data_IF_181348791187
#
_entry.id   IF_181348791187
#
_cell.length_a   1.000
_cell.length_b   1.000
_cell.length_c   1.000
_cell.angle_alpha   90.00
_cell.angle_beta   90.00
_cell.angle_gamma   90.00
#
_symmetry.space_group_name_H-M   'P 1'
#
loop_
_entity.id
_entity.type
_entity.pdbx_description
1 polymer ?
#
# COMPACT_ATOMS: atom_id res chain seq x y z
N UNK A 1 -7.03 7.54 -14.89
CA UNK A 1 -7.79 6.75 -14.60
C UNK A 1 -7.66 6.21 -13.13
N UNK A 2 -8.66 5.57 -12.47
CA UNK A 2 -8.24 5.29 -11.44
C UNK A 2 -9.06 3.75 -10.95
N UNK A 3 -8.20 2.65 -10.53
CA UNK A 3 -8.29 1.67 -10.05
C UNK A 3 -8.40 0.99 -8.57
N UNK A 4 -9.18 0.80 -8.02
CA UNK A 4 -9.54 0.32 -6.70
C UNK A 4 -9.03 -0.92 -6.28
N UNK A 5 -8.17 -1.50 -5.41
CA UNK A 5 -8.10 -3.17 -4.85
C UNK A 5 -8.09 -3.06 -4.02
N UNK A 6 -9.00 -4.86 -3.29
CA UNK A 6 -8.69 -4.86 -1.95
C UNK A 6 -7.83 -6.11 -1.23
N UNK A 7 -6.69 -6.30 -0.71
CA UNK A 7 -6.09 -7.18 -0.37
C UNK A 7 -6.71 -7.66 1.34
N UNK A 8 -7.28 -9.34 1.02
CA UNK A 8 -8.31 -9.63 2.08
C UNK A 8 -9.37 -9.73 1.71
N UNK A 9 -10.09 -9.04 0.60
CA UNK A 9 -11.79 -8.54 0.81
C UNK A 9 -12.41 -9.96 0.92
N UNK A 10 -13.31 -10.54 1.94
CA UNK A 10 -14.50 -10.22 1.68
C UNK A 10 -14.72 -10.93 3.13
N UNK A 11 -15.27 -10.42 4.55
CA UNK A 11 -15.73 -10.55 5.55
C UNK A 11 -15.91 -12.09 5.42
N UNK A 12 -16.28 -12.86 4.69
CA UNK A 12 -16.81 -14.10 4.96
C UNK A 12 -15.56 -15.26 5.20
N UNK A 13 -14.24 -14.93 5.23
CA UNK A 13 -12.93 -15.77 5.63
C UNK A 13 -12.01 -14.45 6.02
N UNK A 14 -11.83 -14.55 6.74
CA UNK A 14 -10.38 -13.15 7.12
C UNK A 14 -9.33 -13.90 7.42
N UNK A 15 -7.91 -13.59 6.92
CA UNK A 15 -6.68 -14.02 7.12
C UNK A 15 -7.16 -13.08 8.76
N UNK A 16 -7.94 -13.70 9.50
CA UNK A 16 -7.94 -13.51 11.01
C UNK A 16 -8.20 -11.81 11.26
N UNK A 17 -8.76 -10.70 9.67
CA UNK A 17 -9.44 -9.94 10.29
C UNK A 17 -8.43 -8.61 9.81
N UNK A 18 -7.28 -8.77 9.23
CA UNK A 18 -6.71 -7.76 8.37
C UNK A 18 -6.85 -7.69 6.86
N UNK A 19 -6.96 -6.65 6.81
CA UNK A 19 -7.28 -6.26 5.47
C UNK A 19 -6.55 -4.53 4.92
N UNK A 20 -6.48 -4.74 3.20
CA UNK A 20 -5.91 -3.01 3.20
C UNK A 20 -6.60 -2.74 1.73
N UNK A 21 -6.72 -1.46 1.37
CA UNK A 21 -7.43 -1.37 0.32
C UNK A 21 -5.94 0.00 -0.24
N UNK A 22 -6.12 -0.64 -1.75
CA UNK A 22 -5.14 0.57 -2.53
C UNK A 22 -6.08 0.76 -3.39
N UNK A 23 -5.61 2.37 -3.92
CA UNK A 23 -6.90 3.50 -5.39
C UNK A 23 -5.75 4.05 -6.04
N UNK A 24 -5.09 3.16 -7.10
CA UNK A 24 -4.09 3.96 -7.88
C UNK A 24 -4.79 4.30 -8.88
N UNK A 25 -4.47 5.73 -9.14
CA UNK A 25 -4.38 6.64 -10.52
C UNK A 25 -3.12 6.97 -11.27
N UNK A 26 -3.26 6.73 -12.20
CA UNK A 26 -2.01 7.50 -13.31
C UNK A 26 -2.78 8.66 -13.94
N UNK A 27 -1.86 9.98 -14.04
CA UNK A 27 -2.28 11.38 -14.85
C UNK A 27 -0.80 11.45 -15.92
N UNK A 28 -1.00 11.04 -17.04
CA UNK A 28 0.88 10.78 -17.51
C UNK A 28 1.93 10.03 -16.72
N UNK A 29 2.88 10.37 -16.14
CA UNK A 29 3.82 9.64 -15.96
C UNK A 29 3.72 9.77 -14.37
N UNK A 30 2.69 10.31 -13.46
CA UNK A 30 2.50 9.85 -12.63
C UNK A 30 1.69 9.71 -11.66
N UNK A 31 1.96 8.69 -10.76
CA UNK A 31 1.41 7.41 -10.57
C UNK A 31 0.97 8.17 -9.00
N UNK A 32 -0.27 7.92 -8.16
CA UNK A 32 -1.10 8.33 -7.15
C UNK A 32 -1.41 6.98 -6.30
N UNK A 33 -1.37 6.35 -5.63
CA UNK A 33 -1.32 5.97 -4.41
C UNK A 33 -2.38 6.53 -3.39
N UNK A 34 -3.33 6.03 -3.13
CA UNK A 34 -3.78 5.91 -1.82
C UNK A 34 -4.03 4.59 -1.27
N UNK A 35 -3.35 4.13 -0.11
CA UNK A 35 -2.86 3.33 0.61
C UNK A 35 -3.69 3.22 1.98
N UNK A 36 -4.58 2.10 2.14
CA UNK A 36 -6.02 2.19 3.32
C UNK A 36 -5.49 1.01 4.45
N UNK A 37 -5.54 1.09 5.57
CA UNK A 37 -5.36 -0.40 6.50
C UNK A 37 -7.17 0.11 7.00
N UNK A 38 -7.78 -0.87 6.54
CA UNK A 38 -9.21 -1.42 6.30
C UNK A 38 -9.33 -2.33 7.37
N UNK A 39 -8.78 -3.29 8.21
CA UNK A 39 -8.75 -4.07 9.05
C UNK A 39 -9.34 -3.55 10.04
N UNK A 40 -10.62 -4.93 10.27
CA UNK A 40 -11.46 -4.81 11.08
C UNK A 40 -10.89 -5.55 12.64
N UNK A 41 -10.15 -6.13 12.50
CA UNK A 41 -8.98 -7.24 13.47
C UNK A 41 -7.91 -7.37 13.48
N UNK A 42 -7.19 -7.79 14.33
CA UNK A 42 -6.11 -8.72 14.06
C UNK A 42 -5.87 -10.30 14.43
N UNK A 43 -4.56 -10.96 14.15
CA UNK A 43 -4.55 -12.43 14.68
C UNK A 43 -4.58 -12.23 16.13
N UNK A 44 -4.42 -13.17 16.50
CA UNK A 44 -4.39 -13.67 18.00
C UNK A 44 -2.84 -13.24 18.31
N UNK A 45 -2.33 -12.73 19.25
CA UNK A 45 -0.75 -12.63 19.32
C UNK A 45 -0.42 -11.22 18.14
N UNK A 46 -1.18 -11.09 17.80
CA UNK A 46 -0.54 -9.16 16.98
C UNK A 46 -0.65 -8.64 18.23
N UNK A 47 0.84 -7.70 18.01
CA UNK A 47 0.69 -6.59 18.78
C UNK A 47 0.83 -4.93 17.89
N UNK A 48 0.76 -4.19 18.64
CA UNK A 48 0.42 -2.70 17.74
C UNK A 48 1.54 -2.20 16.63
N UNK A 49 2.73 -2.85 16.54
CA UNK A 49 3.63 -2.82 15.61
C UNK A 49 3.35 -3.77 14.50
N UNK A 50 2.81 -5.10 14.55
CA UNK A 50 2.53 -6.42 13.89
C UNK A 50 1.29 -5.69 12.80
N UNK A 51 0.52 -5.27 13.77
CA UNK A 51 -1.55 -4.22 13.61
C UNK A 51 -1.31 -3.47 12.24
N UNK A 52 0.10 -3.09 12.14
CA UNK A 52 0.55 -1.45 10.62
C UNK A 52 0.64 -2.06 9.70
N UNK A 53 0.14 -1.17 8.89
CA UNK A 53 0.27 -2.03 7.33
C UNK A 53 1.37 -0.82 7.17
N UNK A 54 2.11 -2.02 6.46
CA UNK A 54 3.92 -0.86 6.43
C UNK A 54 4.25 -0.67 5.04
N UNK A 55 3.85 -1.92 4.17
CA UNK A 55 4.42 -1.76 2.80
C UNK A 55 3.51 -2.22 1.57
N UNK A 56 3.70 -1.81 0.48
CA UNK A 56 2.97 -2.18 -0.36
C UNK A 56 4.01 -2.44 -2.05
N UNK A 57 4.16 -3.68 -2.40
CA UNK A 57 4.66 -3.97 -3.17
C UNK A 57 3.92 -4.43 -3.98
N UNK A 58 4.64 -4.16 -5.34
CA UNK A 58 3.92 -4.03 -7.00
C UNK A 58 4.86 -4.22 -8.05
N UNK A 59 4.45 -5.08 -9.41
CA UNK A 59 5.37 -5.15 -10.81
C UNK A 59 4.41 -4.13 -11.76
N UNK A 60 5.33 -3.35 -12.10
CA UNK A 60 4.86 -2.37 -12.96
C UNK A 60 5.60 -2.70 -13.57
N UNK A 61 4.76 -3.44 -15.31
CA UNK A 61 5.35 -3.60 -16.68
C UNK A 61 6.31 -2.43 -17.75
N UNK A 62 6.94 -2.79 -17.70
CA UNK A 62 8.41 -1.97 -18.49
C UNK A 62 8.39 -0.58 -17.88
N UNK A 63 8.22 -0.45 -16.86
CA UNK A 63 8.05 0.93 -15.86
C UNK A 63 8.91 0.57 -14.65
N UNK A 64 9.19 1.61 -14.19
CA UNK A 64 10.05 1.92 -13.06
C UNK A 64 9.89 3.37 -12.10
N UNK A 65 9.92 3.24 -10.69
CA UNK A 65 10.12 4.72 -10.21
C UNK A 65 11.01 5.71 -10.27
N UNK A 66 11.56 6.88 -10.91
CA UNK A 66 12.09 7.56 -11.17
C UNK A 66 12.01 8.48 -10.07
N UNK A 67 11.29 8.84 -9.68
CA UNK A 67 10.77 9.92 -8.25
C UNK A 67 9.96 9.33 -7.38
N UNK A 68 10.30 9.22 -6.10
CA UNK A 68 8.99 9.77 -5.14
C UNK A 68 8.83 11.11 -4.46
N UNK A 69 7.60 11.44 -5.01
CA UNK A 69 7.23 12.87 -4.90
C UNK A 69 6.84 13.70 -4.05
N UNK A 70 5.91 12.65 -3.37
CA UNK A 70 4.93 13.04 -2.03
C UNK A 70 4.58 11.54 -1.17
N UNK A 71 4.57 11.60 0.04
CA UNK A 71 4.21 10.70 1.38
C UNK A 71 3.27 11.83 2.17
N UNK A 72 2.11 11.68 2.32
CA UNK A 72 1.37 12.46 3.12
C UNK A 72 0.11 11.93 3.72
N UNK A 73 -0.23 11.99 4.91
CA UNK A 73 -1.33 12.06 5.69
C UNK A 73 -2.73 11.53 4.35
N UNK A 74 -3.25 10.63 4.88
CA UNK A 74 -3.94 10.37 3.39
C UNK A 74 -5.65 11.55 4.31
N UNK A 75 -7.04 11.54 3.06
CA UNK A 75 -7.64 12.06 3.77
C UNK A 75 -8.63 11.67 4.60
N UNK A 76 -8.97 12.87 5.61
CA UNK A 76 -9.80 11.90 6.96
C UNK A 76 -8.85 11.41 8.17
N UNK A 77 -7.95 11.28 7.62
CA UNK A 77 -6.46 10.47 8.68
C UNK A 77 -6.03 11.57 9.25
N UNK A 78 -5.39 11.25 10.30
CA UNK A 78 -4.85 11.74 11.46
C UNK A 78 -3.07 10.88 11.80
N UNK A 79 -2.30 11.57 12.33
CA UNK A 79 -1.26 11.06 12.86
C UNK A 79 -1.46 10.38 14.34
N UNK A 80 -1.11 9.73 15.03
CA UNK A 80 -1.04 8.46 16.03
C UNK A 80 0.39 8.58 16.56
N UNK A 81 0.10 8.31 17.98
CA UNK A 81 1.42 8.02 18.62
C UNK A 81 2.65 9.04 18.57
N UNK A 82 4.06 9.04 18.50
CA UNK A 82 4.93 10.12 18.36
C UNK A 82 4.45 10.78 17.49
N UNK A 83 3.43 10.78 16.31
CA UNK A 83 2.96 11.91 15.21
C UNK A 83 1.13 12.52 15.47
N UNK A 84 0.80 12.22 16.86
CA UNK A 84 -0.46 12.74 17.46
C UNK A 84 -0.73 14.01 16.49
N UNK A 85 0.28 14.97 16.65
CA UNK A 85 0.34 16.69 16.19
C UNK A 85 -0.03 16.33 15.15
N UNK A 86 0.07 15.53 14.42
CA UNK A 86 0.14 16.16 12.58
C UNK A 86 -1.42 14.88 11.99
N UNK A 87 -1.61 15.90 11.09
CA UNK A 87 -3.10 15.76 10.25
C UNK A 87 -3.11 15.41 9.07
N UNK A 88 -4.34 15.24 8.27
CA UNK A 88 -4.34 15.27 6.74
C UNK A 88 -3.43 16.21 6.05
N UNK A 89 -2.58 15.99 5.05
CA UNK A 89 -1.57 16.72 4.08
C UNK A 89 -0.08 17.13 4.95
N UNK A 90 -0.01 15.98 5.62
CA UNK A 90 1.32 16.93 6.80
C UNK A 90 1.82 15.83 6.03
N UNK A 91 3.55 16.04 6.16
CA UNK A 91 4.48 14.83 5.67
C UNK A 91 4.49 13.74 6.52
N UNK A 92 4.62 12.18 6.22
CA UNK A 92 5.63 11.30 6.52
C UNK A 92 6.46 11.21 5.75
N UNK A 93 6.84 11.32 5.08
CA UNK A 93 8.15 11.25 3.23
C UNK A 93 9.28 10.85 4.16
N UNK A 94 9.82 11.51 5.50
CA UNK A 94 11.09 10.74 6.44
C UNK A 94 11.22 9.49 6.41
N UNK A 95 9.99 8.99 6.57
CA UNK A 95 9.64 7.31 7.38
C UNK A 95 8.86 6.15 6.34
N UNK A 96 9.09 6.80 5.07
CA UNK A 96 8.44 5.61 4.19
C UNK A 96 9.85 5.94 2.90
N UNK A 97 10.13 4.82 2.39
CA UNK A 97 11.11 4.52 1.63
C UNK A 97 9.95 4.23 -0.51
N UNK A 98 10.98 3.76 -0.63
CA UNK A 98 10.94 2.83 -2.38
C UNK A 98 11.86 2.56 -2.97
N UNK A 99 11.65 1.39 -3.27
CA UNK A 99 12.56 0.70 -4.29
C UNK A 99 12.00 0.21 -5.60
N UNK A 100 13.26 0.17 -6.39
CA UNK A 100 12.73 -0.41 -8.18
C UNK A 100 13.56 -2.28 -7.56
N UNK A 101 14.44 -2.74 -6.86
CA UNK A 101 15.46 -3.00 -6.45
C UNK A 101 14.77 -4.58 -5.91
N UNK A 102 13.84 -5.22 -6.05
CA UNK A 102 13.28 -6.08 -5.53
C UNK A 102 12.61 -5.56 -4.62
N UNK A 103 11.74 -6.51 -3.29
CA UNK A 103 11.54 -6.30 -2.05
C UNK A 103 12.74 -7.81 -1.11
N UNK A 104 12.60 -6.97 0.56
CA UNK A 104 13.14 -8.49 0.74
C UNK A 104 11.81 -9.78 1.01
N UNK A 105 12.78 -11.04 1.41
CA UNK A 105 12.23 -12.08 1.82
C UNK A 105 10.26 -12.47 1.09
N UNK A 106 9.77 -12.34 1.60
CA UNK A 106 8.35 -12.75 0.65
C UNK A 106 7.87 -11.55 -0.55
N UNK A 107 8.11 -10.92 -0.52
CA UNK A 107 8.61 -9.75 -1.41
C UNK A 107 9.61 -9.32 -2.27
N UNK A 108 10.64 -10.43 -2.50
CA UNK A 108 11.68 -10.69 -3.37
C UNK A 108 11.16 -10.71 -5.11
N UNK A 109 9.84 -11.02 -4.96
CA UNK A 109 9.07 -11.29 -6.59
C UNK A 109 8.62 -10.31 -7.22
N UNK A 110 8.77 -9.15 -6.29
CA UNK A 110 7.92 -7.70 -6.28
C UNK A 110 8.89 -6.89 -7.02
N UNK A 111 9.27 -6.21 -8.06
CA UNK A 111 10.34 -5.20 -8.52
C UNK A 111 10.07 -3.76 -7.97
N UNK A 112 9.05 -3.73 -7.65
CA UNK A 112 8.76 -2.37 -6.55
C UNK A 112 7.84 -2.28 -5.54
N UNK A 113 8.44 -1.78 -4.48
CA UNK A 113 8.29 -1.68 -3.06
C UNK A 113 8.03 -0.31 -2.45
N UNK A 114 6.88 0.02 -2.04
CA UNK A 114 6.96 1.44 -1.16
C UNK A 114 6.73 0.64 0.56
N UNK A 115 7.45 1.05 0.81
CA UNK A 115 7.97 0.80 2.59
C UNK A 115 8.46 1.51 3.65
N UNK A 116 7.86 0.87 4.74
CA UNK A 116 8.13 1.74 5.85
C UNK A 116 8.78 0.42 6.83
N UNK A 117 9.23 -1.07 6.64
CA UNK A 117 9.47 -2.09 6.93
C UNK A 117 11.11 -2.25 7.22
N UNK A 118 11.94 -2.52 7.85
CA UNK A 118 12.91 -2.99 7.84
C UNK A 118 13.57 -3.98 7.10
N UNK A 119 14.63 -3.82 6.42
CA UNK A 119 14.99 -5.13 5.42
C UNK A 119 14.46 -4.86 3.58
N UNK A 120 13.42 -4.13 4.18
CA UNK A 120 12.83 -3.91 2.18
C UNK A 120 13.83 -3.38 1.62
N UNK A 121 14.07 -3.91 -0.10
CA UNK A 121 14.95 -3.53 -0.87
C UNK A 121 15.79 -4.42 -0.63
N UNK A 122 16.41 -5.34 -1.85
CA UNK A 122 17.16 -6.02 -2.80
C UNK A 122 18.71 -5.21 -3.27
N UNK A 123 18.39 -3.89 -2.95
CA UNK A 123 19.36 -3.10 -3.79
C UNK A 123 19.45 -1.49 -2.70
N UNK A 124 19.43 -0.67 -3.63
CA UNK A 124 19.13 0.89 -3.09
C UNK A 124 17.87 1.44 -3.01
N UNK A 125 17.81 1.87 -1.69
CA UNK A 125 16.48 2.61 -1.03
C UNK A 125 16.19 3.71 -1.11
N UNK A 126 15.30 4.59 -1.27
CA UNK A 126 14.93 6.22 -1.31
C UNK A 126 13.98 6.59 -0.39
N UNK A 127 14.47 7.82 0.43
CA UNK A 127 13.12 8.49 0.90
C UNK A 127 12.36 9.02 -0.14
N UNK A 128 11.06 9.31 0.38
CA UNK A 128 10.08 10.05 -0.04
C UNK A 128 10.24 11.75 0.01
N UNK A 129 11.47 11.76 1.42
CA UNK A 129 11.72 13.29 1.56
C UNK A 129 13.57 13.33 0.63
N UNK A 130 13.94 12.91 0.12
CA UNK A 130 14.64 12.13 -0.84
C UNK A 130 15.87 11.94 -0.18
N UNK A 131 16.78 11.68 -1.02
CA UNK A 131 18.22 11.08 -0.25
C UNK A 131 18.01 9.36 -0.34
N UNK A 132 19.11 8.66 -0.40
CA UNK A 132 19.18 7.45 -0.29
C UNK A 132 19.62 6.75 1.23
N UNK A 133 18.87 6.11 1.72
CA UNK A 133 18.80 5.61 3.15
C UNK A 133 18.01 4.35 3.73
N UNK A 134 18.03 3.49 4.76
CA UNK A 134 17.67 2.77 5.53
C UNK A 134 16.60 3.03 6.59
N UNK A 135 15.28 2.23 6.64
CA UNK A 135 14.83 2.51 7.79
C UNK A 135 15.04 1.87 8.87
N UNK A 136 16.23 2.51 9.82
CA UNK A 136 16.31 1.95 11.46
C UNK A 136 15.52 2.25 11.98
N UNK A 137 14.09 1.93 12.18
CA UNK A 137 13.39 2.16 13.04
C UNK A 137 12.85 3.32 13.36
N UNK A 138 11.96 3.93 14.23
CA UNK A 138 10.77 2.49 14.43
C UNK A 138 9.51 2.80 13.71
N UNK A 139 9.01 1.98 13.05
CA UNK A 139 8.14 1.72 11.69
C UNK A 139 7.36 3.32 11.77
N UNK A 140 7.44 4.09 11.00
CA UNK A 140 6.20 4.19 10.39
C UNK A 140 5.09 3.65 10.17
N UNK A 141 3.38 3.90 9.82
CA UNK A 141 2.82 2.87 9.04
C UNK A 141 1.33 2.83 8.99
N UNK A 142 -0.07 2.41 8.69
CA UNK A 142 -1.07 2.78 8.41
C UNK A 142 -1.74 1.92 10.00
N UNK A 143 -2.14 2.12 10.77
CA UNK A 143 -2.96 1.87 11.66
C UNK A 143 -4.69 1.56 10.89
N UNK A 144 -5.37 0.98 11.08
CA UNK A 144 -7.03 0.87 11.40
C UNK A 144 -7.48 2.19 12.11
N UNK A 145 -8.55 2.43 11.49
CA UNK A 145 -9.74 3.77 12.00
C UNK A 145 -11.16 2.82 12.21
N UNK A 146 -11.10 2.77 13.89
CA UNK A 146 -10.23 2.98 14.68
C UNK A 146 -9.27 2.01 14.76
N UNK A 147 -8.08 2.41 15.48
CA UNK A 147 -7.37 1.01 15.70
C UNK A 147 -7.78 -0.06 16.63
N UNK A 148 -6.88 -1.59 15.21
CA UNK A 148 -7.19 -3.07 16.14
C UNK A 148 -6.52 -3.14 17.40
N UNK A 149 -5.72 -2.65 17.40
CA UNK A 149 -4.70 -2.95 18.39
C UNK A 149 -4.33 -1.35 19.22
N UNK A 150 -4.70 -1.27 20.67
CA UNK A 150 -4.03 0.37 20.95
C UNK A 150 -2.47 0.67 20.61
N UNK A 151 -2.16 1.37 20.25
CA UNK A 151 -0.64 1.87 19.67
C UNK A 151 -0.40 2.87 20.77
N UNK A 152 0.88 2.49 21.26
CA UNK A 152 1.85 3.55 22.80
C UNK A 152 2.18 4.45 22.04
N UNK A 153 2.44 5.62 23.15
CA UNK A 153 2.66 7.28 22.45
C UNK A 153 3.78 7.54 21.59
N UNK A 154 5.14 6.20 21.72
CA UNK A 154 6.09 6.36 20.97
C UNK A 154 6.20 5.33 20.08
N UNK A 155 5.18 5.09 19.21
CA UNK A 155 4.58 4.28 18.06
C UNK A 155 4.58 5.54 17.56
N UNK A 156 5.33 5.48 16.05
CA UNK A 156 4.81 6.39 14.96
C UNK A 156 3.45 5.63 13.77
N UNK A 157 2.55 6.14 13.40
CA UNK A 157 1.65 5.98 12.66
C UNK A 157 0.66 6.82 12.14
N UNK A 158 0.00 6.70 11.53
CA UNK A 158 -1.29 7.26 10.63
C UNK A 158 -2.49 6.36 10.75
N UNK A 159 -3.45 7.36 11.33
CA UNK A 159 -5.18 6.70 11.05
C UNK A 159 -5.74 6.15 10.04
N UNK A 160 -6.22 5.12 9.36
CA UNK A 160 -6.42 4.87 8.00
C UNK A 160 -5.96 5.16 7.08
N UNK A 161 -5.34 5.53 6.16
CA UNK A 161 -4.66 6.18 5.21
C UNK A 161 -3.41 7.30 4.95
N UNK A 162 -2.65 6.84 3.52
CA UNK A 162 -1.66 7.77 3.31
C UNK A 162 -1.45 7.84 2.20
N UNK A 163 -1.12 8.98 1.07
CA UNK A 163 -1.23 9.22 0.47
C UNK A 163 0.26 9.23 -0.30
N UNK A 164 0.37 8.42 -1.71
CA UNK A 164 2.00 8.59 -2.49
C UNK A 164 1.67 9.12 -3.50
N UNK A 165 2.69 9.98 -4.07
CA UNK A 165 2.83 10.36 -5.23
C UNK A 165 3.73 9.80 -6.17
N UNK A 166 4.36 9.25 -6.99
CA UNK A 166 5.45 8.98 -7.74
C UNK A 166 6.11 9.27 -8.87
N UNK A 167 6.63 9.69 -9.49
CA UNK A 167 7.66 9.88 -10.91
C UNK A 167 7.80 8.78 -11.90
N UNK A 168 7.13 8.11 -12.46
CA UNK A 168 7.21 6.97 -13.43
C UNK A 168 8.30 7.23 -14.53
N UNK A 169 9.45 6.13 -15.57
CA UNK A 169 9.66 6.56 -16.43
C UNK A 169 9.59 6.40 -17.40
N UNK A 170 8.08 6.08 -17.82
CA UNK A 170 6.65 6.21 -18.72
C UNK A 170 5.58 6.20 -18.09
N UNK A 171 4.70 6.31 -19.12
CA UNK A 171 3.27 6.17 -18.98
C UNK A 171 2.69 5.28 -19.02
N UNK A 172 2.23 4.60 -17.80
CA UNK A 172 1.42 3.57 -18.05
C UNK A 172 0.11 3.33 -18.89
N UNK A 173 -0.11 2.48 -19.41
CA UNK A 173 -1.61 1.95 -19.96
C UNK A 173 -2.71 1.63 -19.03
N UNK A 174 -3.96 1.76 -19.44
CA UNK A 174 -5.00 1.17 -18.45
C UNK A 174 -4.84 -0.23 -18.02
N UNK A 175 -4.49 -0.74 -19.16
CA UNK A 175 -4.24 -2.91 -18.79
C UNK A 175 -3.16 -2.51 -17.82
N UNK A 176 -2.10 -1.72 -17.82
CA UNK A 176 -0.41 -2.22 -17.19
C UNK A 176 -0.63 -1.70 -15.87
N UNK A 177 -1.59 -0.72 -15.56
CA UNK A 177 -2.21 0.24 -14.10
C UNK A 177 -2.87 -0.85 -13.14
N UNK A 178 -4.05 -1.64 -14.13
CA UNK A 178 -4.79 -2.60 -13.83
C UNK A 178 -4.39 -4.20 -13.04
N UNK A 179 -3.10 -4.64 -14.20
CA UNK A 179 -2.55 -5.47 -13.78
C UNK A 179 -1.19 -5.34 -12.70
N UNK A 180 -0.24 -4.20 -12.73
CA UNK A 180 -0.10 -3.71 -11.28
C UNK A 180 -0.84 -3.98 -9.94
N UNK A 181 -2.09 -3.38 -10.12
CA UNK A 181 -2.86 -2.91 -8.98
C UNK A 181 -3.43 -4.28 -8.31
N UNK A 182 -3.49 -5.45 -9.91
CA UNK A 182 -4.80 -6.57 -9.31
C UNK A 182 -3.02 -7.68 -8.66
N UNK A 183 -2.19 -7.57 -9.20
CA UNK A 183 -0.58 -8.40 -8.53
C UNK A 183 -0.28 -7.83 -7.69
N UNK A 184 -0.65 -6.39 -7.11
CA UNK A 184 -0.03 -5.94 -5.97
C UNK A 184 -0.40 -6.97 -4.39
N UNK A 185 0.81 -6.71 -3.39
CA UNK A 185 0.73 -7.30 -2.10
C UNK A 185 1.24 -6.29 -1.02
N UNK A 186 0.31 -6.62 0.13
CA UNK A 186 0.60 -5.77 0.57
C UNK A 186 1.28 -6.74 2.21
N UNK A 187 1.98 -5.65 3.38
CA UNK A 187 2.39 -6.36 4.39
C UNK A 187 2.47 -5.45 5.67
N UNK A 188 1.90 -6.66 6.65
CA UNK A 188 1.74 -6.48 7.78
C UNK A 188 2.54 -6.71 8.90
N UNK A 189 3.48 -5.45 9.76
CA UNK A 189 4.58 -5.76 10.86
C UNK A 189 5.57 -6.13 9.80
N UNK A 190 6.24 -5.67 10.16
CA UNK A 190 7.79 -6.27 9.53
C UNK A 190 7.90 -7.77 9.25
N UNK A 191 8.06 -7.91 8.36
CA UNK A 191 7.25 -9.70 8.15
C UNK A 191 6.58 -10.48 8.82
N UNK A 192 5.71 -10.03 9.11
CA UNK A 192 4.77 -10.70 9.95
C UNK A 192 3.71 -11.32 9.29
N UNK A 193 3.06 -11.03 8.39
CA UNK A 193 1.90 -11.18 7.38
C UNK A 193 2.01 -10.25 5.97
N UNK A 194 1.50 -11.22 5.20
CA UNK A 194 1.93 -10.39 3.47
C UNK A 194 0.27 -11.01 3.50
N UNK A 195 -0.60 -9.90 2.47
CA UNK A 195 -1.69 -9.74 1.96
C UNK A 195 -1.76 -9.63 0.13
N UNK A 196 -2.06 -10.35 -0.63
CA UNK A 196 -2.13 -10.34 -1.81
C UNK A 196 -3.77 -9.89 -2.22
N UNK A 197 -4.06 -9.54 -3.29
CA UNK A 197 -4.92 -9.25 -4.01
C UNK A 197 -5.71 -10.70 -4.08
N UNK A 198 -6.74 -10.65 -3.89
CA UNK A 198 -7.28 -12.10 -4.38
C UNK A 198 -7.81 -12.13 -5.62
N UNK A 199 -7.23 -13.17 -5.92
CA UNK A 199 -7.86 -13.79 -7.47
C UNK A 199 -9.36 -13.37 -7.49
N UNK A 200 -9.26 -12.39 -9.13
CA UNK A 200 -10.72 -12.26 -9.16
C UNK A 200 -11.88 -13.79 -9.25
N UNK A 201 -12.32 -13.60 -8.88
CA UNK A 201 -13.03 -14.92 -8.60
C UNK A 201 -14.11 -15.12 -9.84
N UNK A 202 -14.38 -16.45 -10.66
CA UNK A 202 -14.77 -16.10 -11.84
C UNK A 202 -16.35 -15.75 -12.35
N UNK A 203 -16.57 -15.39 -11.15
CA UNK A 203 -18.21 -15.02 -11.22
C UNK A 203 -18.03 -13.48 -11.25
N UNK A 204 -17.45 -12.94 -10.81
CA UNK A 204 -17.06 -11.44 -11.16
C UNK A 204 -16.60 -11.46 -12.52
N UNK A 205 -16.19 -11.95 -13.20
CA UNK A 205 -16.05 -12.20 -14.64
C UNK A 205 -16.71 -12.22 -15.67
N UNK A 206 -17.80 -13.08 -15.39
CA UNK A 206 -19.10 -13.26 -15.70
C UNK A 206 -19.75 -12.11 -15.86
N UNK A 207 -20.01 -11.24 -14.40
CA UNK A 207 -20.63 -9.73 -14.34
C UNK A 207 -20.45 -9.05 -14.92
N UNK A 208 -18.92 -8.99 -15.57
CA UNK A 208 -18.14 -7.85 -16.08
C UNK A 208 -18.79 -8.31 -17.78
N UNK A 209 -18.71 -9.69 -18.46
CA UNK A 209 -18.60 -10.69 -19.54
C UNK A 209 -20.56 -9.98 -19.92
N UNK A 210 -21.34 -9.83 -18.76
CA UNK A 210 -22.54 -9.50 -19.07
C UNK A 210 -22.91 -8.09 -19.38
N UNK A 211 -22.19 -7.32 -18.85
CA UNK A 211 -22.31 -5.80 -18.53
C UNK A 211 -21.74 -5.60 -20.11
N UNK A 212 -20.72 -5.89 -20.54
CA UNK A 212 -20.44 -5.69 -22.01
C UNK A 212 -20.95 -6.15 -23.05
N UNK A 213 -21.68 -7.52 -22.86
CA UNK A 213 -22.42 -7.77 -24.42
C UNK A 213 -24.04 -6.99 -24.08
N UNK A 214 -24.25 -6.39 -23.02
CA UNK A 214 -25.74 -5.38 -23.01
C UNK A 214 -25.60 -4.17 -23.50
N UNK A 215 -24.57 -3.70 -23.92
CA UNK A 215 -24.03 -2.34 -24.66
C UNK A 215 -23.95 -2.39 -26.15
N UNK A 216 -23.91 -3.35 -26.21
CA UNK A 216 -23.61 -3.92 -27.79
C UNK A 216 -24.51 -3.95 -28.87
N UNK A 217 -26.09 -3.55 -28.17
CA UNK A 217 -26.93 -3.60 -29.71
C UNK A 217 -27.03 -2.16 -29.53
N UNK A 218 -26.32 -1.99 -30.60
CA UNK A 218 -26.96 -0.47 -31.39
C UNK A 218 -25.87 -0.79 -32.77
#
# INVERSE_FOLDING_TARGET
MNYVVDAGGNNNNPLNGLSARGTFTVNGNRLTILLENTSAGVPDGFDSAASLLVSLAMNLPDVTFVSGDVSVIGPGSIGLGEWAGLIEGDSVADEWVWTNDFGGDLLESFQQVISTSMGQGGGDVEHFAGGSGNIDGPFGGIAASPPTVSLPDTQRAVSDSIHFELTLSAVLTDDQLAAAARSSMVEFGSDERYLRVPEPTTFWLLVLAAFTRLGRNE
#
